data_IF_252064697916
#
_entry.id   IF_252064697916
#
_cell.length_a   1.000
_cell.length_b   1.000
_cell.length_c   1.000
_cell.angle_alpha   90.00
_cell.angle_beta   90.00
_cell.angle_gamma   90.00
#
_symmetry.space_group_name_H-M   'P 1'
#
loop_
_entity.id
_entity.type
_entity.pdbx_description
1 polymer ?
#
# COMPACT_ATOMS: atom_id res chain seq x y z
N UNK A 1 -25.78 -65.65 35.00
CA UNK A 1 -24.70 -65.24 34.17
C UNK A 1 -25.95 -65.00 32.81
N UNK A 2 -26.54 -65.73 32.20
CA UNK A 2 -27.42 -65.30 30.27
C UNK A 2 -27.79 -64.00 30.56
N UNK A 3 -28.54 -62.87 32.03
CA UNK A 3 -28.87 -62.02 32.05
C UNK A 3 -28.04 -60.72 32.01
N UNK A 4 -26.75 -61.00 32.54
CA UNK A 4 -25.75 -59.87 32.57
C UNK A 4 -25.12 -60.20 31.00
N UNK A 5 -25.00 -60.84 29.83
CA UNK A 5 -24.45 -60.57 29.16
C UNK A 5 -25.82 -59.99 28.16
N UNK A 6 -26.52 -60.00 28.11
CA UNK A 6 -27.91 -59.41 27.71
C UNK A 6 -28.11 -57.96 27.76
N UNK A 7 -27.53 -57.48 29.23
CA UNK A 7 -28.07 -56.30 29.30
C UNK A 7 -26.47 -55.17 29.15
N UNK A 8 -25.09 -56.09 28.31
CA UNK A 8 -23.72 -55.82 27.74
C UNK A 8 -24.08 -55.77 26.57
N UNK A 9 -24.94 -56.52 25.71
CA UNK A 9 -25.33 -56.34 24.44
C UNK A 9 -26.15 -55.17 24.39
N UNK A 10 -26.94 -54.68 24.84
CA UNK A 10 -27.91 -53.86 25.44
C UNK A 10 -27.11 -52.47 25.16
N UNK A 11 -26.14 -52.40 26.21
CA UNK A 11 -25.53 -51.49 26.17
C UNK A 11 -24.55 -50.89 25.44
N UNK A 12 -23.96 -52.12 24.34
CA UNK A 12 -23.16 -51.52 23.27
C UNK A 12 -23.69 -51.47 21.69
N UNK A 13 -25.19 -51.13 22.07
CA UNK A 13 -26.27 -50.68 20.58
C UNK A 13 -26.44 -49.59 20.81
N UNK A 14 -26.24 -48.59 22.02
CA UNK A 14 -26.45 -47.50 22.25
C UNK A 14 -25.20 -46.69 21.86
N UNK A 15 -24.20 -46.78 21.52
CA UNK A 15 -23.03 -46.30 21.18
C UNK A 15 -22.80 -45.85 18.98
N UNK A 16 -23.70 -46.46 18.71
CA UNK A 16 -23.72 -45.78 17.38
C UNK A 16 -24.80 -44.37 17.56
N UNK A 17 -23.49 -43.19 18.27
CA UNK A 17 -23.79 -42.10 17.96
C UNK A 17 -23.86 -41.31 16.50
N UNK A 18 -24.39 -41.41 15.86
CA UNK A 18 -24.90 -41.09 13.76
C UNK A 18 -23.92 -39.16 13.94
N UNK A 19 -23.08 -38.94 13.46
CA UNK A 19 -22.02 -38.53 13.20
C UNK A 19 -22.82 -37.48 12.42
N UNK A 20 -23.74 -38.18 11.42
CA UNK A 20 -24.55 -37.22 10.59
C UNK A 20 -25.76 -36.38 11.04
N UNK A 21 -25.89 -36.22 12.79
CA UNK A 21 -27.21 -35.79 13.00
C UNK A 21 -26.17 -34.13 13.63
N UNK A 22 -24.84 -33.63 13.21
CA UNK A 22 -24.09 -32.89 13.86
C UNK A 22 -24.01 -32.02 12.72
N UNK A 23 -23.91 -32.52 11.40
CA UNK A 23 -23.60 -31.40 10.03
C UNK A 23 -25.48 -30.64 10.02
N UNK A 24 -24.97 -29.37 10.96
CA UNK A 24 -26.22 -28.39 10.56
C UNK A 24 -25.88 -27.75 9.48
N UNK A 25 -26.41 -27.96 8.42
CA UNK A 25 -26.09 -26.94 7.24
C UNK A 25 -26.45 -25.50 7.46
N UNK A 26 -25.44 -25.02 6.51
CA UNK A 26 -25.57 -23.52 6.67
C UNK A 26 -27.13 -22.83 6.48
N UNK A 27 -26.93 -21.82 7.44
CA UNK A 27 -28.42 -21.05 7.51
C UNK A 27 -29.01 -20.62 5.93
N UNK A 28 -30.29 -21.12 5.13
CA UNK A 28 -30.53 -20.96 4.19
C UNK A 28 -30.24 -19.19 3.67
N UNK A 29 -29.81 -18.55 4.03
CA UNK A 29 -29.33 -16.78 3.81
C UNK A 29 -28.03 -16.76 3.73
N UNK A 30 -26.90 -18.06 4.34
CA UNK A 30 -25.71 -17.67 4.22
C UNK A 30 -24.81 -18.72 3.20
N UNK A 31 -24.38 -18.37 2.53
CA UNK A 31 -23.31 -19.06 1.57
C UNK A 31 -21.97 -19.54 2.09
N UNK A 32 -21.91 -21.20 2.12
CA UNK A 32 -20.55 -21.77 2.71
C UNK A 32 -19.52 -20.92 1.57
N UNK A 33 -18.15 -21.16 2.51
CA UNK A 33 -16.87 -21.01 1.56
C UNK A 33 -16.94 -21.68 0.12
N UNK A 34 -16.98 -22.83 -0.08
CA UNK A 34 -17.20 -23.62 -1.55
C UNK A 34 -18.36 -22.90 -2.00
N UNK A 35 -19.14 -22.60 -1.90
CA UNK A 35 -20.52 -21.83 -2.66
C UNK A 35 -20.49 -20.74 -3.39
N UNK A 36 -19.31 -19.85 -2.26
CA UNK A 36 -19.19 -18.03 -2.49
C UNK A 36 -18.62 -18.52 -4.27
N UNK A 37 -17.68 -20.07 -4.59
CA UNK A 37 -16.70 -19.83 -5.71
C UNK A 37 -17.31 -20.62 -6.72
N UNK A 38 -18.76 -21.21 -6.52
CA UNK A 38 -18.82 -21.70 -7.23
C UNK A 38 -19.31 -20.93 -8.64
N UNK A 39 -19.61 -19.50 -8.55
CA UNK A 39 -20.61 -18.55 -9.37
C UNK A 39 -19.31 -17.44 -9.64
N UNK A 40 -19.11 -16.89 -10.36
CA UNK A 40 -18.04 -15.79 -10.76
C UNK A 40 -18.69 -14.15 -9.79
N UNK A 41 -20.17 -13.76 -9.90
CA UNK A 41 -20.55 -12.81 -9.02
C UNK A 41 -20.24 -12.99 -7.81
N UNK A 42 -20.26 -14.18 -6.89
CA UNK A 42 -19.74 -14.22 -5.70
C UNK A 42 -18.64 -14.83 -4.97
N UNK A 43 -17.83 -15.00 -6.63
CA UNK A 43 -16.69 -14.99 -5.99
C UNK A 43 -16.20 -13.60 -6.06
N UNK A 44 -16.60 -12.18 -7.19
CA UNK A 44 -16.21 -10.86 -7.48
C UNK A 44 -16.23 -10.50 -6.09
N UNK A 45 -17.81 -10.89 -5.65
CA UNK A 45 -18.14 -9.87 -4.44
C UNK A 45 -17.51 -10.24 -3.34
N UNK A 46 -16.56 -11.57 -2.88
CA UNK A 46 -15.87 -11.82 -2.16
C UNK A 46 -14.37 -10.76 -2.38
N UNK A 47 -14.19 -10.71 -3.45
CA UNK A 47 -12.80 -9.99 -3.99
C UNK A 47 -13.18 -8.38 -3.51
N UNK A 48 -14.17 -8.10 -3.90
CA UNK A 48 -14.97 -6.64 -3.69
C UNK A 48 -14.65 -6.47 -2.12
N UNK A 49 -15.22 -7.00 -1.42
CA UNK A 49 -14.77 -6.85 0.11
C UNK A 49 -13.53 -6.57 -0.08
N UNK A 50 -12.48 -7.34 -0.27
CA UNK A 50 -11.05 -7.11 -0.27
C UNK A 50 -11.01 -5.47 -0.71
N UNK A 51 -11.15 -5.17 -1.86
CA UNK A 51 -10.97 -3.89 -2.33
C UNK A 51 -11.57 -2.91 -1.37
N UNK A 52 -12.89 -2.55 -0.94
CA UNK A 52 -13.29 -2.06 -0.07
C UNK A 52 -12.90 -1.77 1.22
N UNK A 53 -12.25 -2.96 2.07
CA UNK A 53 -11.53 -2.56 3.04
C UNK A 53 -10.21 -2.17 3.41
N UNK A 54 -9.39 -2.60 1.75
CA UNK A 54 -7.17 -1.65 0.97
C UNK A 54 -8.58 -0.33 0.98
N UNK A 55 -9.36 0.23 0.41
CA UNK A 55 -9.88 1.58 0.36
C UNK A 55 -10.22 2.04 1.57
N UNK A 56 -11.15 1.32 2.86
CA UNK A 56 -11.28 2.10 4.26
C UNK A 56 -10.85 2.29 4.97
N UNK A 57 -10.00 1.40 5.60
CA UNK A 57 -9.10 1.28 6.03
C UNK A 57 -8.00 -0.16 6.60
N UNK A 58 -6.82 0.59 5.39
CA UNK A 58 -5.81 -0.25 5.42
C UNK A 58 -4.24 0.42 5.58
N UNK A 59 -3.24 -0.02 5.57
CA UNK A 59 -1.92 0.83 5.77
C UNK A 59 -1.91 1.65 4.22
N UNK A 60 -2.89 1.20 3.08
CA UNK A 60 -2.39 2.20 2.10
C UNK A 60 -2.92 3.66 2.28
N UNK A 61 -4.27 3.53 2.55
CA UNK A 61 -5.16 4.87 2.38
C UNK A 61 -5.87 5.40 3.87
N UNK A 62 -6.69 6.41 3.57
CA UNK A 62 -7.18 7.14 4.66
C UNK A 62 -6.18 7.39 6.23
N UNK A 63 -6.60 7.67 7.01
CA UNK A 63 -6.52 8.49 8.02
C UNK A 63 -5.19 7.60 8.73
N UNK A 64 -5.01 6.27 8.71
CA UNK A 64 -3.74 5.04 8.88
C UNK A 64 -3.50 4.96 7.99
N UNK A 65 -3.34 5.60 6.46
CA UNK A 65 -2.91 5.17 5.11
C UNK A 65 -1.29 5.64 5.43
N UNK A 66 -0.20 5.24 5.05
CA UNK A 66 0.83 5.02 5.15
C UNK A 66 1.45 6.67 4.47
N UNK A 67 0.36 7.39 3.77
CA UNK A 67 0.63 8.57 3.21
C UNK A 67 0.79 10.00 4.07
N UNK A 68 -0.28 9.35 5.01
CA UNK A 68 0.18 10.40 6.50
C UNK A 68 0.69 10.01 7.17
N UNK A 69 1.15 8.52 7.87
CA UNK A 69 1.95 8.23 8.96
C UNK A 69 3.32 8.35 8.33
N UNK A 70 3.66 7.39 7.53
CA UNK A 70 5.45 8.02 6.88
C UNK A 70 5.61 9.43 6.69
N UNK A 71 4.62 10.15 5.78
CA UNK A 71 5.02 12.05 5.79
C UNK A 71 5.37 12.38 6.83
N UNK A 72 4.45 12.41 8.13
CA UNK A 72 4.56 12.34 9.26
C UNK A 72 6.13 11.89 10.14
N UNK A 73 6.25 10.96 9.84
CA UNK A 73 7.53 9.85 10.74
C UNK A 73 8.79 10.48 10.01
N UNK A 74 8.08 10.45 8.51
CA UNK A 74 9.66 11.81 7.54
C UNK A 74 9.32 12.90 8.09
N UNK A 75 9.94 13.64 7.12
CA UNK A 75 9.98 15.20 7.30
C UNK A 75 9.01 16.02 6.34
N UNK A 76 7.71 15.40 5.99
CA UNK A 76 6.70 16.03 4.83
C UNK A 76 5.70 16.53 5.70
N UNK A 77 5.52 16.03 7.09
CA UNK A 77 4.01 16.64 7.45
C UNK A 77 3.99 16.75 9.20
N UNK A 78 3.56 18.00 9.63
CA UNK A 78 3.06 18.57 10.93
C UNK A 78 1.74 17.50 11.09
N UNK A 79 2.09 16.99 12.65
CA UNK A 79 0.87 16.57 13.07
C UNK A 79 0.08 17.80 14.26
N UNK A 80 -1.44 17.83 13.95
CA UNK A 80 -1.88 18.67 14.53
C UNK A 80 -3.02 17.51 15.38
N UNK A 81 -3.01 16.38 15.72
CA UNK A 81 -3.77 15.62 16.14
C UNK A 81 -3.17 16.11 17.82
N UNK A 82 -4.95 15.90 18.11
CA UNK A 82 -4.79 15.86 19.83
C UNK A 82 -5.63 15.02 20.03
N UNK A 83 -5.11 13.62 20.16
CA UNK A 83 -5.28 12.70 20.46
C UNK A 83 -4.59 11.67 21.28
N UNK A 84 -5.14 10.98 21.69
CA UNK A 84 -4.21 9.73 22.49
C UNK A 84 -4.16 8.51 21.37
N UNK A 85 -4.42 8.52 20.06
CA UNK A 85 -4.52 7.56 19.38
C UNK A 85 -2.78 6.75 18.75
N UNK A 86 -2.11 7.81 19.15
CA UNK A 86 -0.61 7.80 19.04
C UNK A 86 -0.17 8.30 17.62
N UNK A 87 -0.86 9.09 16.90
CA UNK A 87 -0.56 10.18 15.85
C UNK A 87 0.52 10.87 15.83
N UNK A 88 0.07 11.44 17.02
CA UNK A 88 1.51 12.41 17.70
C UNK A 88 2.89 11.57 18.22
N UNK A 89 2.94 10.55 18.36
CA UNK A 89 4.28 9.44 18.59
C UNK A 89 5.12 9.02 17.31
N UNK A 90 4.07 8.76 16.35
CA UNK A 90 4.38 8.51 14.89
C UNK A 90 5.23 10.16 14.48
N UNK A 91 4.46 11.38 14.36
CA UNK A 91 5.59 12.22 14.13
C UNK A 91 6.73 12.60 14.94
N UNK A 92 6.59 12.58 16.49
CA UNK A 92 7.50 12.72 16.78
C UNK A 92 8.67 11.69 17.27
N UNK A 93 8.86 10.88 16.51
CA UNK A 93 9.14 9.17 16.41
C UNK A 93 9.81 8.85 17.74
N UNK A 94 8.74 8.82 18.82
CA UNK A 94 8.63 7.88 19.75
C UNK A 94 7.66 7.17 19.67
N UNK A 95 7.96 6.00 18.84
CA UNK A 95 6.80 4.99 18.81
C UNK A 95 7.41 4.17 19.63
N UNK A 96 6.17 3.62 20.58
CA UNK A 96 6.32 2.36 21.33
C UNK A 96 5.22 0.93 21.04
N UNK A 97 6.16 0.17 21.41
CA UNK A 97 5.01 -0.91 21.00
C UNK A 97 3.66 -1.24 21.50
N UNK A 98 3.10 -0.23 22.69
CA UNK A 98 1.75 -0.03 22.94
C UNK A 98 0.86 1.35 22.37
N UNK A 99 1.30 1.27 21.12
CA UNK A 99 0.79 2.43 20.49
C UNK A 99 0.12 1.95 19.32
N UNK A 100 -1.50 2.27 19.90
CA UNK A 100 -2.52 1.49 18.68
C UNK A 100 -2.70 2.01 17.78
N UNK A 101 -2.38 3.20 17.42
CA UNK A 101 -2.33 3.28 15.64
C UNK A 101 -1.45 2.30 14.77
N UNK A 102 -0.56 1.30 15.57
CA UNK A 102 0.66 0.40 14.85
C UNK A 102 -0.23 -0.55 15.02
N UNK A 103 -1.08 -1.14 16.14
CA UNK A 103 -1.34 -2.25 16.42
C UNK A 103 -2.96 -2.35 14.99
N UNK A 104 -3.46 -1.16 14.85
CA UNK A 104 -4.68 -0.93 14.07
C UNK A 104 -4.42 -1.69 12.75
N UNK A 105 -2.96 -0.48 12.09
CA UNK A 105 -2.36 -1.30 11.12
C UNK A 105 -2.05 -2.44 10.63
N UNK A 106 -1.68 -3.32 11.92
CA UNK A 106 -1.22 -4.88 11.88
C UNK A 106 -2.26 -5.80 11.88
N UNK A 107 -3.50 -5.06 12.78
CA UNK A 107 -4.59 -5.85 12.98
C UNK A 107 -5.29 -6.22 11.24
N UNK A 108 -5.65 -4.34 11.15
CA UNK A 108 -6.19 -5.03 9.39
C UNK A 108 -5.62 -5.06 8.42
N UNK A 109 -4.40 -4.90 8.40
CA UNK A 109 -3.50 -5.34 6.93
C UNK A 109 -3.58 -7.08 7.02
N UNK A 110 -3.31 -7.18 8.22
CA UNK A 110 -3.59 -9.07 8.23
C UNK A 110 -4.58 -10.35 8.27
N UNK A 111 -5.95 -9.18 8.48
CA UNK A 111 -6.95 -9.32 8.44
C UNK A 111 -7.67 -9.74 6.78
N UNK A 112 -7.19 -8.29 5.76
CA UNK A 112 -6.99 -8.17 4.74
C UNK A 112 -6.40 -9.19 3.76
N UNK A 113 -5.08 -9.57 4.39
CA UNK A 113 -4.04 -10.19 3.84
C UNK A 113 -5.05 -11.77 3.95
N UNK A 114 -5.63 -12.31 5.05
CA UNK A 114 -6.38 -13.45 5.24
C UNK A 114 -7.82 -13.72 4.31
N UNK A 115 -7.99 -12.24 4.15
CA UNK A 115 -9.26 -12.51 3.47
C UNK A 115 -8.76 -12.78 1.45
N UNK A 116 -7.78 -12.05 1.65
CA UNK A 116 -6.75 -12.41 0.39
C UNK A 116 -6.48 -13.47 0.10
N UNK A 117 -6.44 -14.35 0.99
CA UNK A 117 -5.95 -15.64 0.45
C UNK A 117 -6.96 -16.27 0.79
N UNK A 118 -7.86 -16.60 1.58
CA UNK A 118 -9.25 -17.21 1.22
C UNK A 118 -9.63 -16.95 -0.25
N UNK A 119 -9.76 -15.99 -0.99
CA UNK A 119 -10.07 -15.70 -2.32
C UNK A 119 -9.04 -16.11 -3.46
N UNK A 120 -8.10 -16.17 -2.62
CA UNK A 120 -6.96 -17.53 -3.65
C UNK A 120 -7.62 -18.67 -3.40
N UNK A 121 -7.26 -19.13 -2.48
CA UNK A 121 -7.73 -20.53 -2.05
C UNK A 121 -9.10 -20.88 -2.77
N UNK A 122 -10.05 -20.53 -2.44
CA UNK A 122 -11.17 -20.35 -2.85
C UNK A 122 -11.46 -20.60 -4.25
N UNK A 123 -11.16 -19.61 -5.53
CA UNK A 123 -10.93 -19.59 -7.09
C UNK A 123 -10.02 -21.11 -7.25
N UNK A 124 -9.00 -21.29 -6.36
CA UNK A 124 -7.92 -22.30 -6.88
C UNK A 124 -8.79 -24.00 -6.65
N UNK A 125 -9.84 -23.67 -5.95
CA UNK A 125 -10.33 -24.88 -5.56
C UNK A 125 -11.90 -25.14 -6.14
N UNK A 126 -12.33 -23.79 -6.90
CA UNK A 126 -13.29 -23.78 -7.73
C UNK A 126 -13.25 -24.98 -9.18
N UNK A 127 -14.16 -25.74 -9.39
CA UNK A 127 -14.25 -26.07 -10.49
C UNK A 127 -15.49 -26.28 -11.64
N UNK A 128 -16.20 -24.81 -11.46
CA UNK A 128 -16.97 -24.40 -11.87
C UNK A 128 -16.38 -22.67 -12.26
N UNK A 129 -15.88 -22.32 -12.29
CA UNK A 129 -15.06 -21.09 -12.31
C UNK A 129 -14.71 -21.41 -13.71
N UNK A 130 -14.48 -20.20 -15.01
CA UNK A 130 -14.14 -20.19 -16.03
C UNK A 130 -12.00 -20.25 -15.83
N UNK A 131 -11.38 -20.45 -16.42
CA UNK A 131 -10.06 -20.06 -16.50
C UNK A 131 -9.70 -18.66 -16.61
N UNK A 132 -10.03 -18.36 -17.42
CA UNK A 132 -10.01 -16.57 -17.44
C UNK A 132 -10.86 -15.48 -16.13
N UNK A 133 -11.62 -16.41 -15.33
CA UNK A 133 -12.41 -15.62 -14.31
C UNK A 133 -10.98 -16.38 -13.21
N UNK A 134 -11.06 -17.39 -12.96
CA UNK A 134 -10.14 -17.56 -12.14
C UNK A 134 -8.64 -16.77 -11.89
N UNK A 135 -8.08 -16.89 -13.16
CA UNK A 135 -6.65 -16.02 -13.73
C UNK A 135 -6.70 -14.52 -12.72
N UNK A 136 -8.24 -14.09 -13.21
CA UNK A 136 -8.43 -12.47 -12.94
C UNK A 136 -8.17 -12.33 -11.55
N UNK A 137 -9.51 -13.30 -11.32
CA UNK A 137 -9.24 -13.42 -9.76
C UNK A 137 -8.23 -13.33 -8.44
N UNK A 138 -7.69 -14.85 -8.96
CA UNK A 138 -6.21 -14.90 -8.23
C UNK A 138 -5.62 -13.71 -8.54
N UNK A 139 -4.99 -13.25 -9.44
CA UNK A 139 -4.05 -12.37 -10.15
C UNK A 139 -4.78 -11.08 -9.15
N UNK A 140 -5.39 -10.55 -9.21
CA UNK A 140 -5.86 -9.12 -8.51
C UNK A 140 -5.96 -9.72 -7.31
N UNK A 141 -5.86 -10.55 -6.35
CA UNK A 141 -5.79 -11.02 -4.94
C UNK A 141 -4.64 -11.44 -4.68
N UNK A 142 -3.69 -11.36 -5.63
CA UNK A 142 -2.29 -11.42 -4.92
C UNK A 142 -1.39 -10.35 -5.70
N UNK A 143 -2.20 -9.50 -6.21
CA UNK A 143 -1.72 -8.41 -6.15
C UNK A 143 -2.11 -7.34 -4.77
N UNK A 144 -3.15 -7.33 -4.38
CA UNK A 144 -4.03 -6.64 -3.11
C UNK A 144 -2.63 -7.45 -1.71
N UNK A 145 -2.60 -8.91 -2.09
CA UNK A 145 -1.97 -9.42 -0.89
C UNK A 145 -0.61 -9.08 -0.77
N UNK A 146 0.30 -9.15 -2.03
CA UNK A 146 1.55 -8.50 -1.87
C UNK A 146 1.68 -7.40 -1.77
N UNK A 147 1.12 -5.97 -1.96
CA UNK A 147 0.81 -4.93 -1.83
C UNK A 147 0.60 -4.87 0.03
N UNK A 148 -0.02 -5.23 0.33
CA UNK A 148 -0.18 -5.10 1.97
C UNK A 148 1.20 -5.41 2.72
N UNK A 149 1.61 -6.86 2.28
CA UNK A 149 2.69 -7.06 2.72
C UNK A 149 4.29 -6.29 2.65
N UNK A 150 4.44 -5.95 1.19
CA UNK A 150 5.27 -4.90 0.96
C UNK A 150 5.24 -3.66 1.95
N UNK A 151 3.97 -3.05 2.16
CA UNK A 151 4.54 -1.96 3.36
C UNK A 151 4.32 -2.72 4.53
N UNK A 152 4.09 -3.57 4.98
CA UNK A 152 4.41 -4.47 6.47
C UNK A 152 5.41 -4.02 6.44
N UNK A 153 6.03 -5.09 5.37
CA UNK A 153 7.88 -5.13 5.55
C UNK A 153 8.23 -4.38 5.46
N UNK A 154 7.95 -3.22 4.65
CA UNK A 154 8.51 -1.64 4.81
C UNK A 154 8.54 -0.75 6.24
N UNK A 155 7.30 -1.17 7.05
CA UNK A 155 7.55 -0.92 8.12
C UNK A 155 7.89 -0.95 9.30
N UNK A 156 7.94 -2.59 9.28
CA UNK A 156 8.42 -3.69 10.61
C UNK A 156 9.22 -4.31 10.29
N UNK A 157 9.97 -4.91 8.93
CA UNK A 157 11.66 -5.28 8.95
C UNK A 157 10.89 -6.47 8.85
N UNK A 158 11.03 -8.01 9.81
CA UNK A 158 10.47 -9.16 9.62
C UNK A 158 9.60 -9.06 10.11
N UNK A 159 8.94 -10.05 9.17
CA UNK A 159 6.87 -10.09 9.39
C UNK A 159 6.79 -11.39 9.49
N UNK A 160 5.90 -12.12 9.82
CA UNK A 160 4.44 -13.40 9.21
C UNK A 160 4.68 -13.28 8.08
N UNK A 161 4.89 -14.18 7.26
CA UNK A 161 4.48 -14.77 6.15
C UNK A 161 3.80 -15.60 6.13
N UNK A 162 2.52 -15.58 5.57
CA UNK A 162 1.32 -16.85 5.46
C UNK A 162 0.05 -17.11 4.13
N UNK A 163 0.17 -18.13 3.32
CA UNK A 163 -0.73 -17.70 2.67
C UNK A 163 -1.51 -18.65 2.48
N UNK A 164 -1.52 -19.71 4.41
CA UNK A 164 -2.65 -20.63 4.82
C UNK A 164 -3.73 -19.45 5.42
N UNK A 165 -4.59 -20.69 5.22
CA UNK A 165 -6.05 -20.32 5.89
C UNK A 165 -6.51 -21.16 7.50
N UNK A 166 -5.37 -21.98 7.82
CA UNK A 166 -5.59 -22.54 9.12
C UNK A 166 -4.87 -21.68 10.58
N UNK A 167 -6.11 -21.35 10.98
CA UNK A 167 -5.68 -21.06 12.38
C UNK A 167 -4.83 -21.21 13.38
N UNK A 168 -4.82 -22.36 13.57
CA UNK A 168 -4.22 -22.80 14.45
C UNK A 168 -1.90 -22.78 13.89
N UNK A 169 -1.96 -22.96 12.51
CA UNK A 169 -0.84 -22.62 12.01
C UNK A 169 -0.41 -21.39 12.31
N UNK A 170 -1.58 -20.48 11.78
CA UNK A 170 -1.40 -18.80 11.51
C UNK A 170 -0.60 -18.04 13.16
N UNK A 171 -1.47 -18.53 14.05
CA UNK A 171 -1.31 -17.97 15.56
C UNK A 171 0.10 -18.65 15.88
N UNK A 172 0.46 -19.41 15.55
CA UNK A 172 1.98 -19.82 15.43
C UNK A 172 3.12 -19.71 15.06
N UNK A 173 2.92 -18.76 13.88
CA UNK A 173 4.00 -18.85 12.12
C UNK A 173 4.85 -17.42 13.10
N UNK A 174 6.49 -17.82 13.23
CA UNK A 174 7.09 -17.05 13.00
C UNK A 174 7.48 -15.75 11.86
N UNK A 175 8.52 -14.54 12.46
CA UNK A 175 8.91 -13.44 11.46
C UNK A 175 9.56 -14.63 10.74
N UNK A 176 9.47 -13.93 8.70
CA UNK A 176 10.03 -14.28 7.95
C UNK A 176 10.56 -13.05 8.15
N UNK A 177 12.03 -13.51 7.57
CA UNK A 177 13.22 -12.19 7.14
C UNK A 177 12.76 -11.56 6.00
N UNK A 178 13.31 -10.19 5.87
CA UNK A 178 13.18 -9.59 5.05
C UNK A 178 13.27 -9.57 3.83
N UNK A 179 14.51 -9.99 3.60
CA UNK A 179 14.87 -10.51 2.10
C UNK A 179 14.39 -11.51 1.59
N UNK A 180 13.95 -12.64 2.58
CA UNK A 180 13.39 -13.73 2.07
C UNK A 180 11.87 -13.23 1.98
N UNK A 181 11.29 -12.70 2.95
CA UNK A 181 9.71 -11.98 2.12
C UNK A 181 9.30 -11.39 0.72
N UNK A 182 10.56 -10.41 0.46
CA UNK A 182 10.45 -9.69 -0.91
C UNK A 182 10.82 -10.75 -1.90
N UNK A 183 11.74 -11.98 -1.60
CA UNK A 183 11.89 -13.30 -2.81
C UNK A 183 10.44 -13.91 -3.16
N UNK A 184 9.81 -13.55 -1.90
CA UNK A 184 8.22 -14.14 -1.99
C UNK A 184 7.18 -13.29 -2.50
N UNK A 185 7.49 -12.15 -2.53
CA UNK A 185 6.71 -10.49 -2.82
C UNK A 185 6.77 -10.92 -4.69
N UNK A 186 8.29 -10.99 -4.97
CA UNK A 186 8.61 -11.46 -6.46
C UNK A 186 7.99 -12.71 -6.87
N UNK A 187 8.16 -13.27 -6.39
CA UNK A 187 7.05 -14.52 -6.75
C UNK A 187 5.92 -14.24 -7.01
N UNK A 188 4.77 -13.92 -5.80
CA UNK A 188 3.59 -13.56 -5.72
C UNK A 188 3.23 -12.49 -7.29
N UNK A 189 4.00 -11.95 -6.83
CA UNK A 189 3.47 -10.65 -8.02
C UNK A 189 3.85 -11.09 -9.27
N UNK A 190 5.07 -11.67 -9.25
CA UNK A 190 5.17 -12.39 -11.23
C UNK A 190 4.39 -13.41 -11.39
N UNK A 191 3.43 -13.90 -11.00
CA UNK A 191 2.38 -14.65 -10.78
C UNK A 191 1.22 -13.93 -11.54
N UNK A 192 1.12 -12.96 -10.47
CA UNK A 192 0.14 -11.62 -10.60
C UNK A 192 0.08 -11.19 -12.24
N UNK A 193 1.41 -10.97 -12.60
CA UNK A 193 1.76 -10.18 -14.22
C UNK A 193 1.15 -11.19 -14.98
N UNK A 194 1.71 -13.11 -14.69
CA UNK A 194 1.19 -13.67 -15.79
C UNK A 194 -0.45 -13.65 -16.20
N UNK A 195 -0.88 -14.27 -14.58
CA UNK A 195 -2.30 -14.38 -14.51
C UNK A 195 -3.55 -12.91 -15.14
N UNK A 196 -3.22 -11.47 -14.69
CA UNK A 196 -3.74 -10.50 -15.11
C UNK A 196 -3.22 -10.33 -16.26
N UNK A 197 -4.60 -9.65 -17.34
CA UNK A 197 -4.46 -9.14 -18.67
C UNK A 197 -3.91 -7.56 -18.53
N UNK A 198 -3.91 -6.90 -19.84
CA UNK A 198 -3.15 -5.45 -20.38
C UNK A 198 -5.01 -4.68 -20.35
N UNK A 199 -5.59 -5.45 -20.78
CA UNK A 199 -7.22 -4.69 -20.85
C UNK A 199 -7.60 -4.11 -19.41
N UNK A 200 -7.75 -2.86 -18.79
CA UNK A 200 -8.66 -2.83 -17.76
C UNK A 200 -10.15 -3.10 -17.77
N UNK A 201 -10.99 -4.31 -17.47
CA UNK A 201 -12.12 -4.75 -17.31
C UNK A 201 -13.14 -3.63 -16.52
N UNK A 202 -12.72 -2.01 -16.24
CA UNK A 202 -13.68 -0.97 -15.92
C UNK A 202 -12.37 0.24 -16.47
N UNK A 203 -13.14 0.77 -17.05
CA UNK A 203 -12.64 2.44 -18.10
C UNK A 203 -12.57 3.38 -16.94
N UNK A 204 -12.69 3.01 -15.65
CA UNK A 204 -12.49 3.88 -14.80
C UNK A 204 -11.19 3.01 -14.15
N UNK A 205 -10.66 2.34 -14.59
CA UNK A 205 -9.22 1.88 -14.01
C UNK A 205 -8.95 1.69 -12.71
N UNK A 206 -10.38 1.09 -11.73
CA UNK A 206 -10.56 1.37 -10.51
C UNK A 206 -10.23 -0.17 -10.29
N UNK A 207 -9.62 -1.54 -11.10
CA UNK A 207 -9.08 -2.71 -10.57
C UNK A 207 -7.83 -2.14 -11.27
N UNK A 208 -6.95 -3.02 -10.55
CA UNK A 208 -5.80 -3.12 -11.41
C UNK A 208 -5.51 -4.36 -12.59
N UNK A 209 -4.82 -3.62 -13.80
CA UNK A 209 -4.21 -4.94 -14.35
C UNK A 209 -2.65 -5.37 -14.28
N UNK A 210 -2.42 -6.05 -15.76
CA UNK A 210 -1.13 -6.59 -15.31
C UNK A 210 0.01 -5.35 -15.23
N UNK A 211 -0.40 -4.21 -16.14
CA UNK A 211 1.02 -2.75 -15.94
C UNK A 211 0.88 -2.32 -14.92
N UNK A 212 -0.18 -2.62 -13.41
CA UNK A 212 -0.26 -2.12 -12.01
C UNK A 212 0.79 -3.02 -11.32
N UNK A 213 0.52 -4.84 -11.56
CA UNK A 213 1.08 -5.29 -10.99
C UNK A 213 2.99 -5.64 -11.46
N UNK A 214 2.97 -5.05 -12.93
CA UNK A 214 4.66 -5.14 -13.00
C UNK A 214 5.12 -3.40 -12.52
N UNK A 215 4.57 -2.62 -12.29
CA UNK A 215 4.65 -1.61 -10.73
C UNK A 215 5.50 -1.37 -9.94
N UNK A 216 3.92 -2.69 -9.34
CA UNK A 216 5.37 -3.21 -7.74
C UNK A 216 5.88 -4.04 -7.95
N UNK A 217 5.91 -4.65 -8.75
CA UNK A 217 7.20 -6.04 -9.32
C UNK A 217 8.25 -4.83 -9.40
N UNK A 218 8.22 -4.01 -10.30
CA UNK A 218 9.37 -2.63 -10.49
C UNK A 218 10.42 -2.02 -8.68
N UNK A 219 8.60 -1.50 -8.20
CA UNK A 219 9.02 -1.40 -6.80
C UNK A 219 10.16 -2.51 -5.80
N UNK A 220 9.55 -3.84 -6.12
CA UNK A 220 10.31 -4.59 -4.99
C UNK A 220 11.71 -5.16 -6.03
N UNK A 221 11.89 -4.61 -7.29
CA UNK A 221 13.12 -5.02 -7.95
C UNK A 221 13.92 -3.63 -6.96
N UNK A 222 13.56 -2.64 -6.88
CA UNK A 222 14.47 -1.43 -7.12
C UNK A 222 15.01 -1.46 -5.35
N UNK A 223 13.76 -2.26 -4.54
CA UNK A 223 14.32 -2.35 -3.09
C UNK A 223 15.36 -3.20 -2.87
N UNK A 224 15.32 -4.16 -3.80
CA UNK A 224 16.00 -5.43 -3.30
C UNK A 224 17.61 -5.21 -4.39
N UNK A 225 17.49 -3.49 -4.95
CA UNK A 225 18.91 -3.30 -5.65
C UNK A 225 19.07 -3.93 -7.11
N UNK A 226 17.92 -4.76 -7.65
CA UNK A 226 18.21 -5.41 -8.90
C UNK A 226 17.55 -4.56 -9.94
N UNK A 227 18.82 -3.60 -10.62
CA UNK A 227 18.37 -2.45 -11.18
C UNK A 227 18.25 -3.19 -12.65
N UNK A 228 18.63 -3.67 -13.26
CA UNK A 228 18.36 -4.31 -14.32
C UNK A 228 16.93 -4.55 -14.78
N UNK A 229 16.52 -5.68 -13.80
CA UNK A 229 14.87 -5.74 -13.28
C UNK A 229 13.77 -4.66 -13.15
N UNK A 230 14.06 -4.04 -12.64
CA UNK A 230 13.40 -2.63 -12.64
C UNK A 230 13.73 -1.71 -13.76
N UNK A 231 14.62 -1.58 -14.37
CA UNK A 231 14.32 -1.69 -15.80
C UNK A 231 13.77 -1.97 -16.85
N UNK A 232 13.82 -2.96 -16.77
CA UNK A 232 13.46 -3.88 -17.75
C UNK A 232 11.45 -3.88 -17.69
N UNK A 233 11.54 -4.27 -16.19
CA UNK A 233 10.03 -4.20 -15.43
C UNK A 233 9.13 -2.71 -16.19
N UNK A 234 9.94 -1.73 -15.54
CA UNK A 234 9.50 -0.27 -15.98
C UNK A 234 9.29 0.04 -17.46
N UNK A 235 10.39 -0.56 -18.27
CA UNK A 235 10.24 -0.08 -19.55
C UNK A 235 8.99 -0.78 -20.36
N UNK A 236 8.79 -1.85 -19.98
CA UNK A 236 7.29 -2.85 -20.30
C UNK A 236 6.13 -2.12 -20.42
N UNK A 237 6.04 -1.14 -19.12
CA UNK A 237 4.76 -0.21 -19.04
C UNK A 237 5.03 1.04 -19.61
N UNK A 238 5.85 1.69 -19.70
CA UNK A 238 6.62 3.34 -20.45
C UNK A 238 6.35 2.95 -22.04
N UNK A 239 6.30 1.67 -22.52
CA UNK A 239 6.13 1.16 -23.91
C UNK A 239 4.51 0.73 -24.49
N UNK A 240 3.68 0.50 -23.13
CA UNK A 240 2.26 0.14 -23.74
C UNK A 240 1.28 1.81 -24.00
N UNK A 241 0.83 1.11 -24.97
CA UNK A 241 0.23 2.16 -25.47
C UNK A 241 -1.17 2.77 -24.60
N UNK A 242 -1.47 2.14 -23.55
CA UNK A 242 -2.66 2.50 -22.50
C UNK A 242 -2.18 3.55 -21.92
N UNK A 243 -0.82 3.84 -22.00
CA UNK A 243 -0.43 5.39 -20.62
C UNK A 243 0.22 6.55 -21.37
N UNK A 244 0.05 7.52 -21.14
CA UNK A 244 1.02 8.88 -21.55
C UNK A 244 0.70 9.63 -20.27
N UNK A 245 1.81 10.04 -20.14
CA UNK A 245 2.81 10.67 -19.55
C UNK A 245 1.80 12.23 -19.86
N UNK A 246 1.26 12.95 -18.74
CA UNK A 246 0.45 13.72 -18.27
C UNK A 246 0.99 15.12 -18.35
N UNK A 247 0.74 15.86 -19.12
CA UNK A 247 1.50 17.22 -18.93
C UNK A 247 1.12 18.52 -18.61
N UNK A 248 0.07 17.82 -18.36
CA UNK A 248 -1.01 19.37 -17.16
C UNK A 248 -0.78 19.48 -16.37
N UNK A 249 0.25 19.76 -15.35
CA UNK A 249 0.11 19.46 -13.79
C UNK A 249 -1.47 19.48 -13.34
N UNK A 250 -2.31 20.82 -13.90
CA UNK A 250 -3.27 20.63 -13.01
C UNK A 250 -4.56 19.28 -13.06
N UNK A 251 -4.54 18.18 -14.40
CA UNK A 251 -4.77 17.42 -14.71
C UNK A 251 -4.62 16.11 -14.10
N UNK A 252 -3.55 16.06 -13.59
CA UNK A 252 -2.37 15.03 -12.82
C UNK A 252 -3.31 14.10 -11.84
N UNK A 253 -4.33 14.68 -10.74
CA UNK A 253 -5.42 14.37 -9.85
C UNK A 253 -6.39 13.77 -10.18
N UNK A 254 -6.93 14.26 -11.90
CA UNK A 254 -8.32 13.32 -12.33
C UNK A 254 -8.67 12.51 -12.93
N UNK A 255 -9.11 11.91 -12.50
CA UNK A 255 -9.31 10.26 -12.59
C UNK A 255 -9.64 9.84 -14.01
N UNK A 256 -9.90 10.50 -14.74
CA UNK A 256 -9.59 10.48 -16.50
C UNK A 256 -8.01 10.56 -16.93
N UNK A 257 -7.32 10.51 -16.32
CA UNK A 257 -5.82 11.02 -16.43
C UNK A 257 -5.02 8.97 -17.25
N UNK A 258 -4.65 9.74 -18.85
CA UNK A 258 -3.88 8.08 -18.96
C UNK A 258 -2.73 7.76 -18.39
N UNK A 259 -2.18 8.36 -17.33
CA UNK A 259 -0.72 8.43 -16.81
C UNK A 259 -1.52 7.59 -14.98
N UNK A 260 -2.71 6.92 -14.90
CA UNK A 260 -2.96 6.21 -14.04
C UNK A 260 -2.82 4.81 -14.35
N UNK A 261 -2.36 4.14 -13.42
CA UNK A 261 -2.21 2.76 -13.77
C UNK A 261 -3.63 1.98 -12.82
N UNK A 262 -3.97 2.64 -11.62
CA UNK A 262 -4.97 2.01 -10.85
C UNK A 262 -5.55 3.25 -9.73
N UNK A 263 -5.94 3.05 -9.52
CA UNK A 263 -7.07 4.33 -8.65
C UNK A 263 -8.51 3.27 -7.79
N UNK A 264 -8.53 4.23 -6.74
CA UNK A 264 -9.69 3.57 -5.88
C UNK A 264 -10.98 4.92 -5.58
N UNK A 265 -11.68 4.06 -6.36
CA UNK A 265 -13.23 5.02 -6.49
C UNK A 265 -13.47 4.98 -5.04
N UNK A 266 -14.12 6.01 -4.56
CA UNK A 266 -15.12 6.62 -3.33
C UNK A 266 -16.02 5.13 -2.98
N UNK A 267 -16.76 5.43 -1.79
CA UNK A 267 -17.45 4.34 -1.82
C UNK A 267 -18.69 5.31 -2.18
N UNK A 268 -19.31 6.18 -2.09
CA UNK A 268 -20.30 7.02 -2.81
C UNK A 268 -20.10 7.99 -3.96
N UNK A 269 -21.23 7.85 -4.80
CA UNK A 269 -20.74 8.91 -5.70
C UNK A 269 -20.88 10.14 -5.23
N UNK A 270 -20.30 11.50 -5.11
CA UNK A 270 -19.95 12.45 -5.32
C UNK A 270 -18.88 12.81 -3.88
N UNK A 271 -18.78 10.94 -2.86
CA UNK A 271 -17.97 11.59 -1.68
C UNK A 271 -15.95 12.12 -2.40
N UNK A 272 -15.46 13.11 -1.41
CA UNK A 272 -14.13 12.94 -1.14
C UNK A 272 -13.57 12.07 -1.32
N UNK A 273 -12.08 11.74 -2.12
CA UNK A 273 -11.07 11.16 -2.20
C UNK A 273 -10.50 11.40 -0.59
N UNK A 274 -10.04 10.20 0.78
CA UNK A 274 -9.51 10.11 1.11
C UNK A 274 -8.76 10.68 1.85
N UNK A 275 -7.60 11.68 1.14
CA UNK A 275 -6.75 12.38 1.10
C UNK A 275 -7.44 14.00 1.61
N UNK A 276 -8.53 14.44 0.61
CA UNK A 276 -9.37 15.39 0.78
C UNK A 276 -9.83 15.53 2.26
N UNK A 277 -10.86 14.38 2.60
CA UNK A 277 -10.89 14.09 4.18
C UNK A 277 -9.76 14.22 5.29
N UNK A 278 -8.63 14.03 4.97
CA UNK A 278 -7.64 13.93 5.88
C UNK A 278 -6.50 15.05 6.08
N UNK A 279 -6.86 15.97 4.54
CA UNK A 279 -5.65 17.33 4.60
C UNK A 279 -6.49 18.56 4.36
N UNK A 280 -8.11 18.37 4.75
CA UNK A 280 -8.14 20.00 4.04
C UNK A 280 -8.51 20.40 5.20
N UNK A 281 -8.22 21.84 5.54
CA UNK A 281 -8.22 23.04 6.25
C UNK A 281 -8.45 24.18 5.51
N UNK A 282 -8.95 25.41 5.79
CA UNK A 282 -9.47 26.73 4.85
C UNK A 282 -9.39 27.95 5.95
N UNK A 283 -10.05 27.90 6.80
CA UNK A 283 -10.98 28.91 7.88
C UNK A 283 -10.24 28.54 8.96
N UNK A 284 -10.02 27.61 9.38
CA UNK A 284 -8.87 27.46 10.62
C UNK A 284 -7.41 26.91 10.88
N UNK A 285 -6.76 26.75 11.78
CA UNK A 285 -5.75 26.07 12.03
C UNK A 285 -5.69 24.37 11.39
N UNK A 286 -5.01 23.80 10.73
CA UNK A 286 -4.97 22.15 10.89
C UNK A 286 -5.56 21.57 11.93
N UNK A 287 -6.44 20.38 11.58
CA UNK A 287 -6.78 19.73 12.52
C UNK A 287 -6.07 18.00 12.42
N UNK A 288 -5.57 17.94 12.01
CA UNK A 288 -4.82 16.56 11.29
C UNK A 288 -3.50 17.14 10.77
N UNK A 289 -3.18 17.27 9.94
CA UNK A 289 -1.76 17.51 9.16
C UNK A 289 -1.54 18.57 8.64
N UNK A 290 -0.26 19.04 8.36
CA UNK A 290 -0.10 20.13 7.38
C UNK A 290 1.11 20.16 6.79
N UNK A 291 1.63 20.14 5.44
CA UNK A 291 3.17 20.65 5.24
C UNK A 291 3.80 21.49 6.01
N UNK A 292 4.90 20.52 6.16
CA UNK A 292 6.12 20.91 6.70
C UNK A 292 6.89 22.05 6.27
N UNK A 293 7.11 22.93 7.00
CA UNK A 293 7.76 24.61 6.05
C UNK A 293 8.97 24.14 5.29
N UNK A 294 9.46 23.33 5.71
CA UNK A 294 11.17 22.26 5.26
C UNK A 294 10.45 21.82 3.78
N UNK A 295 9.39 20.98 3.56
CA UNK A 295 8.85 20.50 2.57
C UNK A 295 8.60 21.81 1.26
N UNK A 296 8.24 22.86 2.22
CA UNK A 296 7.71 23.82 1.04
C UNK A 296 8.86 24.95 0.31
N UNK A 297 9.96 24.91 1.18
CA UNK A 297 11.26 25.94 1.21
C UNK A 297 12.11 24.69 -0.12
N UNK A 298 11.74 23.40 -0.07
CA UNK A 298 12.13 22.72 -1.15
C UNK A 298 11.97 23.46 -2.82
N UNK A 299 10.98 23.48 -2.68
CA UNK A 299 10.58 23.92 -4.58
C UNK A 299 10.84 25.56 -4.59
N UNK A 300 11.43 25.40 -5.85
CA UNK A 300 11.52 26.88 -6.19
C UNK A 300 9.99 27.49 -6.40
N UNK A 301 10.66 29.06 -6.65
CA UNK A 301 9.87 30.21 -7.08
C UNK A 301 8.35 29.83 -8.09
N UNK A 302 8.78 29.51 -9.00
CA UNK A 302 8.63 29.10 -10.40
C UNK A 302 7.80 27.82 -10.89
N UNK A 303 8.22 26.57 -9.59
CA UNK A 303 7.94 25.54 -9.87
C UNK A 303 6.05 25.16 -9.36
N UNK A 304 5.56 24.95 -10.75
CA UNK A 304 4.54 25.19 -10.96
C UNK A 304 3.58 24.26 -10.28
N UNK A 305 4.34 23.07 -9.06
CA UNK A 305 3.62 22.50 -8.38
C UNK A 305 3.47 22.54 -7.06
N UNK A 306 4.19 23.96 -6.70
CA UNK A 306 4.25 24.63 -5.40
C UNK A 306 2.89 25.59 -5.53
N UNK A 307 2.54 25.68 -7.14
CA UNK A 307 1.16 26.86 -7.21
C UNK A 307 0.10 26.09 -7.27
N UNK A 308 0.40 24.94 -7.90
CA UNK A 308 -1.24 23.81 -8.29
C UNK A 308 -1.34 22.86 -7.14
N UNK A 309 -0.47 22.33 -5.96
CA UNK A 309 -0.48 21.25 -5.55
C UNK A 309 -0.21 21.35 -4.28
N UNK A 310 0.16 22.53 -3.52
CA UNK A 310 -0.14 23.19 -2.17
C UNK A 310 -0.63 24.39 -2.22
N UNK A 311 -1.30 24.40 -1.03
CA UNK A 311 -2.34 25.95 -0.24
C UNK A 311 -1.58 26.44 0.49
N UNK A 312 -1.50 27.46 0.38
CA UNK A 312 -1.47 28.26 1.82
C UNK A 312 -2.67 28.98 2.56
N UNK A 313 -2.85 28.76 4.07
CA UNK A 313 -4.26 29.07 4.51
C UNK A 313 -3.74 29.80 5.92
N UNK A 314 -3.72 31.63 5.72
CA UNK A 314 -3.63 32.24 6.95
C UNK A 314 -4.69 32.35 7.55
N UNK A 315 -4.59 32.47 8.95
CA UNK A 315 -6.08 32.32 9.75
C UNK A 315 -5.04 33.13 10.82
N UNK A 316 -5.76 34.31 11.08
CA UNK A 316 -5.27 35.16 12.60
C UNK A 316 -3.63 35.78 12.27
N UNK A 317 -3.17 35.39 11.25
CA UNK A 317 -1.83 36.01 10.48
C UNK A 317 -0.45 35.04 10.95
N UNK A 318 -0.96 33.62 11.06
CA UNK A 318 -0.33 32.78 11.00
C UNK A 318 -0.44 32.06 9.51
N UNK A 319 0.20 31.60 8.95
CA UNK A 319 -0.13 30.50 7.71
C UNK A 319 0.76 28.71 7.97
N UNK A 320 -0.47 28.24 7.61
CA UNK A 320 0.38 26.37 7.10
C UNK A 320 0.19 25.88 5.76
N UNK A 321 0.79 25.25 5.23
CA UNK A 321 0.87 25.06 4.08
C UNK A 321 -0.16 23.76 3.99
N UNK A 322 -1.41 23.32 2.90
CA UNK A 322 -2.47 21.87 2.95
C UNK A 322 -1.72 21.61 1.74
N UNK A 323 -1.22 19.98 1.34
CA UNK A 323 -1.40 19.17 0.68
C UNK A 323 -3.12 19.94 -0.72
N UNK A 324 -2.83 20.23 -2.00
CA UNK A 324 -4.11 20.33 -2.33
C UNK A 324 -3.68 19.98 -3.79
N UNK A 325 -3.21 18.17 -3.94
CA UNK A 325 -3.49 17.73 -4.94
C UNK A 325 -4.58 17.25 -5.15
N UNK A 326 -5.85 17.10 -4.22
CA UNK A 326 -7.34 16.59 -4.30
C UNK A 326 -7.93 17.71 -4.03
N UNK A 327 -8.72 18.10 -4.38
CA UNK A 327 -9.14 19.72 -4.01
C UNK A 327 -10.92 19.41 -4.02
N UNK A 328 -11.72 18.21 -4.17
CA UNK A 328 -13.43 18.25 -4.19
C UNK A 328 -13.55 17.55 -3.33
N UNK A 329 -14.06 18.46 -2.17
CA UNK A 329 -14.95 18.22 -0.75
C UNK A 329 -15.97 17.37 -0.80
N UNK A 330 -17.02 17.80 -1.81
CA UNK A 330 -18.50 17.15 -1.71
C UNK A 330 -18.74 17.36 -3.98
N UNK A 331 -19.84 16.75 -3.68
CA UNK A 331 -20.32 16.25 -5.53
C UNK A 331 -18.61 16.39 -6.51
N UNK A 332 -17.84 15.53 -5.74
CA UNK A 332 -16.77 14.94 -6.29
C UNK A 332 -17.04 13.76 -7.75
N UNK A 333 -16.99 14.62 -8.84
CA UNK A 333 -16.99 14.42 -10.23
C UNK A 333 -15.83 13.31 -10.59
N UNK A 334 -14.30 14.03 -10.82
CA UNK A 334 -13.50 14.24 -11.23
C UNK A 334 -11.92 13.42 -10.61
N UNK A 335 -12.18 13.05 -9.36
CA UNK A 335 -11.14 12.54 -8.37
C UNK A 335 -11.50 11.35 -8.00
N UNK A 336 -10.35 10.11 -8.07
CA UNK A 336 -10.69 9.15 -7.43
C UNK A 336 -9.04 9.10 -6.84
N UNK A 337 -8.92 8.19 -5.62
CA UNK A 337 -7.48 8.06 -4.58
C UNK A 337 -6.50 6.92 -5.85
N UNK A 338 -5.46 7.77 -6.44
CA UNK A 338 -4.79 7.43 -7.07
C UNK A 338 -3.42 6.43 -6.60
N UNK A 339 -3.82 4.99 -6.80
CA UNK A 339 -2.78 3.94 -6.03
C UNK A 339 -1.59 4.03 -6.92
N UNK A 340 -1.55 3.99 -8.37
CA UNK A 340 -0.19 3.87 -9.29
C UNK A 340 -0.53 5.01 -10.54
N UNK A 341 0.95 5.55 -10.83
CA UNK A 341 0.74 5.98 -12.00
C UNK A 341 1.99 6.64 -12.54
N UNK A 342 1.95 6.85 -13.50
CA UNK A 342 3.07 6.67 -14.88
C UNK A 342 4.38 7.32 -14.09
N UNK A 343 4.41 8.54 -13.99
CA UNK A 343 5.13 9.06 -12.81
C UNK A 343 6.16 8.22 -11.97
N UNK A 344 5.77 7.28 -11.27
CA UNK A 344 6.77 6.77 -10.41
C UNK A 344 7.01 5.79 -11.75
N UNK A 345 7.02 5.15 -12.27
CA UNK A 345 7.35 3.98 -13.17
C UNK A 345 8.65 4.94 -13.94
N UNK A 346 8.76 6.55 -14.68
CA UNK A 346 9.35 7.11 -14.64
C UNK A 346 10.87 7.47 -14.04
N UNK A 347 10.51 7.71 -12.53
CA UNK A 347 11.04 7.73 -11.63
C UNK A 347 12.17 6.52 -11.23
N UNK A 348 11.43 4.92 -11.04
CA UNK A 348 12.06 4.14 -11.13
C UNK A 348 12.90 3.67 -12.50
N UNK A 349 12.42 4.19 -13.78
CA UNK A 349 13.49 4.19 -14.95
C UNK A 349 14.53 4.87 -14.38
N UNK A 350 14.68 5.96 -14.57
CA UNK A 350 15.69 6.93 -14.20
C UNK A 350 16.92 6.90 -12.99
N UNK A 351 15.99 5.69 -11.99
CA UNK A 351 16.90 5.47 -10.67
C UNK A 351 18.09 3.94 -11.30
N UNK A 352 17.28 3.42 -12.18
CA UNK A 352 17.73 1.74 -11.95
C UNK A 352 18.65 2.27 -14.15
N UNK A 353 18.41 3.52 -14.42
CA UNK A 353 19.25 3.36 -15.60
C UNK A 353 20.93 3.95 -14.73
N UNK A 354 20.79 4.88 -14.09
CA UNK A 354 22.01 5.80 -13.49
C UNK A 354 21.83 5.10 -12.14
N UNK A 355 21.94 4.04 -11.79
CA UNK A 355 22.60 2.98 -10.43
C UNK A 355 23.57 2.33 -11.65
N UNK A 356 23.19 2.15 -12.96
CA UNK A 356 23.70 1.06 -13.53
C UNK A 356 25.00 1.76 -14.87
N UNK A 357 25.03 3.30 -14.27
CA UNK A 357 25.62 4.29 -14.91
C UNK A 357 25.99 4.12 -16.23
N UNK A 358 24.12 4.69 -16.80
CA UNK A 358 23.62 5.01 -17.66
C UNK A 358 22.84 6.39 -17.47
N UNK A 359 23.55 7.90 -17.21
CA UNK A 359 22.88 8.63 -16.60
C UNK A 359 22.24 9.56 -17.79
N UNK A 360 22.70 9.69 -19.15
CA UNK A 360 22.51 10.33 -19.86
C UNK A 360 20.83 9.29 -20.68
N UNK A 361 21.11 8.34 -20.35
CA UNK A 361 19.64 7.32 -20.95
C UNK A 361 18.28 7.45 -19.53
N UNK A 362 19.08 8.31 -18.23
CA UNK A 362 18.31 8.43 -17.24
C UNK A 362 17.75 9.65 -17.58
N UNK A 363 18.20 10.40 -17.66
CA UNK A 363 17.37 12.38 -17.58
C UNK A 363 16.34 12.52 -18.41
N UNK A 364 16.17 11.89 -19.34
CA UNK A 364 14.60 12.33 -20.29
C UNK A 364 13.77 11.53 -18.88
N UNK A 365 13.84 10.43 -18.37
CA UNK A 365 12.87 10.37 -17.36
C UNK A 365 12.82 11.23 -15.69
N UNK A 366 13.65 12.06 -15.76
CA UNK A 366 13.96 12.97 -14.72
C UNK A 366 13.55 14.17 -15.21
N UNK A 367 13.94 14.54 -16.81
CA UNK A 367 13.69 15.53 -17.26
C UNK A 367 12.06 16.16 -17.58
N UNK A 368 11.03 14.54 -17.35
CA UNK A 368 9.52 14.72 -17.47
C UNK A 368 8.79 15.46 -16.63
N UNK A 369 9.23 15.19 -15.54
CA UNK A 369 8.74 15.51 -14.05
C UNK A 369 8.85 16.92 -13.76
N UNK A 370 10.26 17.70 -14.51
CA UNK A 370 10.84 18.94 -14.32
C UNK A 370 10.21 19.64 -15.37
N UNK A 371 9.92 19.49 -17.00
CA UNK A 371 9.48 20.10 -17.94
C UNK A 371 7.73 20.16 -17.44
N UNK A 372 6.91 19.57 -16.76
CA UNK A 372 5.94 19.69 -16.70
C UNK A 372 5.46 20.23 -15.22
N UNK A 373 6.52 20.40 -14.47
CA UNK A 373 6.74 21.47 -13.08
C UNK A 373 7.14 22.92 -13.62
N UNK A 374 7.20 23.10 -15.24
CA UNK A 374 7.87 24.35 -15.81
C UNK A 374 9.39 24.25 -15.03
N UNK A 375 10.10 23.49 -15.40
CA UNK A 375 11.75 23.65 -15.09
C UNK A 375 12.09 23.78 -15.68
N UNK A 376 13.39 24.31 -16.02
CA UNK A 376 14.57 23.81 -17.34
C UNK A 376 15.18 22.36 -17.16
N UNK A 377 14.88 21.64 -18.05
CA UNK A 377 15.65 20.47 -18.33
C UNK A 377 16.89 20.15 -18.20
N UNK A 378 17.65 19.32 -17.55
CA UNK A 378 18.89 19.44 -17.50
C UNK A 378 19.40 18.36 -18.83
N UNK A 379 20.59 19.54 -19.31
CA UNK A 379 21.64 18.40 -20.35
C UNK A 379 22.14 17.60 -20.38
N UNK A 380 23.07 17.64 -19.27
CA UNK A 380 23.84 16.94 -18.59
C UNK A 380 23.56 16.52 -17.15
N UNK A 381 24.11 15.80 -16.37
CA UNK A 381 24.63 15.85 -15.26
C UNK A 381 25.63 14.68 -14.80
N UNK A 382 26.51 14.83 -14.07
CA UNK A 382 27.75 13.94 -13.08
C UNK A 382 26.51 12.98 -12.64
N UNK A 383 26.85 11.40 -12.25
CA UNK A 383 26.12 10.77 -11.53
C UNK A 383 25.87 10.94 -10.30
N UNK A 384 26.85 11.42 -9.04
CA UNK A 384 26.27 11.96 -7.87
C UNK A 384 25.26 13.13 -7.91
N UNK A 385 25.50 14.36 -9.18
CA UNK A 385 24.20 15.52 -8.90
C UNK A 385 23.18 14.55 -9.49
N UNK A 386 23.33 13.67 -10.27
CA UNK A 386 22.22 13.45 -11.29
C UNK A 386 20.92 12.72 -9.53
N UNK A 387 21.85 11.83 -8.90
CA UNK A 387 21.26 11.08 -7.56
C UNK A 387 20.88 12.23 -6.92
N UNK A 388 21.14 13.85 -6.74
CA UNK A 388 21.15 13.93 -5.63
C UNK A 388 19.22 15.08 -6.20
N UNK A 389 19.48 15.44 -7.56
CA UNK A 389 18.31 15.73 -8.41
C UNK A 389 16.88 14.71 -8.33
N UNK A 390 17.55 13.79 -8.31
CA UNK A 390 16.58 12.50 -8.50
C UNK A 390 15.63 12.56 -7.53
N UNK A 391 16.52 12.99 -5.95
CA UNK A 391 16.19 12.76 -4.59
C UNK A 391 15.18 13.68 -4.43
N UNK A 392 15.11 15.11 -4.99
CA UNK A 392 14.79 16.18 -4.86
C UNK A 392 13.50 16.38 -5.68
N UNK A 393 13.44 16.19 -6.84
CA UNK A 393 12.47 15.65 -7.81
C UNK A 393 11.55 14.91 -7.29
N UNK A 394 11.92 13.56 -6.67
CA UNK A 394 10.81 12.99 -6.09
C UNK A 394 10.40 13.25 -5.34
N UNK A 395 10.93 13.98 -4.26
CA UNK A 395 10.33 14.49 -2.68
C UNK A 395 8.47 15.55 -3.45
N UNK A 396 9.53 16.54 -4.32
CA UNK A 396 8.58 17.63 -4.81
C UNK A 396 7.15 17.03 -5.45
N UNK A 397 7.56 16.08 -6.17
CA UNK A 397 5.93 15.05 -6.67
C UNK A 397 5.76 14.29 -6.29
N UNK A 398 6.23 13.33 -4.78
CA UNK A 398 5.26 12.31 -4.30
C UNK A 398 5.03 13.06 -2.75
N UNK A 399 5.11 13.98 -2.48
CA UNK A 399 4.82 14.46 -0.74
C UNK A 399 3.66 14.14 -0.95
N UNK A 400 3.21 13.52 0.24
CA UNK A 400 1.96 13.18 1.30
C UNK A 400 1.43 12.00 0.56
N UNK A 401 2.26 10.97 -0.06
CA UNK A 401 1.63 10.17 -0.92
C UNK A 401 2.08 8.66 -0.37
N UNK A 402 1.79 7.98 -0.17
CA UNK A 402 2.30 6.34 0.12
C UNK A 402 4.05 6.37 0.46
N UNK A 403 4.15 7.38 1.52
CA UNK A 403 5.26 7.55 2.11
C UNK A 403 6.65 7.49 1.57
N UNK A 404 6.55 7.70 0.38
CA UNK A 404 7.90 7.97 -0.71
C UNK A 404 9.00 8.03 -0.07
N UNK A 405 9.21 9.39 0.13
CA UNK A 405 10.02 10.32 1.00
C UNK A 405 10.98 9.24 1.93
N UNK A 406 10.19 8.34 3.27
CA UNK A 406 10.48 7.43 4.07
C UNK A 406 10.98 6.36 3.75
N UNK A 407 10.22 5.46 2.04
CA UNK A 407 10.97 4.30 1.99
C UNK A 407 11.74 5.07 0.61
N UNK A 408 12.18 5.36 0.29
CA UNK A 408 13.08 5.97 -0.54
C UNK A 408 14.80 6.28 0.68
N UNK A 409 14.37 7.29 1.76
CA UNK A 409 15.41 7.62 1.88
C UNK A 409 16.62 6.55 2.96
N UNK A 410 14.97 5.35 3.52
CA UNK A 410 15.06 4.50 3.73
C UNK A 410 16.08 3.20 3.15
N UNK A 411 15.56 3.12 1.49
CA UNK A 411 16.38 2.40 1.03
C UNK A 411 17.93 2.65 0.41
N UNK A 412 17.85 4.06 0.41
CA UNK A 412 18.83 5.05 0.06
C UNK A 412 19.97 4.64 1.18
N UNK A 413 19.58 4.46 2.52
CA UNK A 413 20.49 4.10 4.14
C UNK A 413 21.11 5.88 4.21
N UNK A 414 20.01 6.45 3.79
CA UNK A 414 19.61 8.08 4.33
C UNK A 414 19.03 8.59 5.43
N UNK A 415 18.23 7.03 6.38
CA UNK A 415 17.11 7.87 7.09
C UNK A 415 17.82 9.00 8.07
N UNK A 416 19.06 9.08 8.61
CA UNK A 416 20.08 9.59 9.50
C UNK A 416 19.60 11.27 9.35
N UNK A 417 19.17 11.34 7.80
CA UNK A 417 19.49 12.90 7.52
C UNK A 417 17.85 13.54 8.27
N UNK A 418 17.13 12.81 8.59
CA UNK A 418 15.98 12.92 9.32
C UNK A 418 16.19 13.85 10.84
N UNK A 419 17.17 13.17 11.71
CA UNK A 419 17.88 13.77 12.49
C UNK A 419 18.26 15.35 12.72
N UNK A 420 18.46 15.95 11.77
CA UNK A 420 18.45 17.52 11.49
C UNK A 420 17.01 18.03 11.81
N UNK A 421 16.42 17.46 11.35
CA UNK A 421 14.64 18.17 11.83
C UNK A 421 13.44 17.20 12.51
N UNK A 422 14.22 16.28 13.25
CA UNK A 422 13.41 15.25 13.91
C UNK A 422 14.36 14.88 15.04
N UNK A 423 14.18 15.74 16.25
CA UNK A 423 15.05 15.62 17.63
C UNK A 423 15.36 14.21 18.20
N UNK A 424 13.85 13.06 18.02
CA UNK A 424 14.07 11.97 18.44
C UNK A 424 14.35 10.95 17.59
N UNK A 425 15.11 11.43 16.49
CA UNK A 425 15.44 10.39 15.68
C UNK A 425 16.39 9.73 15.68
N UNK A 426 16.55 8.46 15.66
CA UNK A 426 17.96 7.21 16.11
C UNK A 426 18.00 6.35 15.20
N UNK A 427 18.74 5.75 15.23
CA UNK A 427 19.16 4.60 14.08
C UNK A 427 18.28 3.69 13.59
N UNK A 428 17.72 2.82 14.72
CA UNK A 428 17.01 1.58 14.89
C UNK A 428 15.23 2.50 14.73
N UNK A 429 15.61 3.35 14.37
CA UNK A 429 13.99 3.66 13.63
C UNK A 429 13.54 3.69 12.51
N UNK A 430 14.53 3.19 11.85
CA UNK A 430 14.26 2.79 10.48
C UNK A 430 12.94 1.73 10.48
N UNK A 431 13.17 0.42 11.59
CA UNK A 431 11.58 0.19 11.22
C UNK A 431 11.29 0.33 12.64
N UNK A 432 9.50 0.45 12.83
CA UNK A 432 8.81 0.08 13.78
C UNK A 432 8.70 -1.22 14.62
N UNK A 433 7.91 -0.60 15.88
CA UNK A 433 7.88 -1.95 16.76
C UNK A 433 6.95 -2.70 16.34
N UNK A 434 6.95 -3.93 16.48
CA UNK A 434 6.07 -4.85 17.08
C UNK A 434 5.24 -4.48 17.94
N UNK A 435 3.76 -5.10 17.29
CA UNK A 435 2.65 -4.56 18.38
C UNK A 435 2.82 -5.43 19.77
N UNK A 436 2.72 -4.90 21.05
CA UNK A 436 2.46 -5.97 22.03
C UNK A 436 1.78 -6.73 22.13
N UNK A 437 0.36 -6.15 21.59
CA UNK A 437 -0.34 -7.68 22.00
C UNK A 437 -0.32 -8.91 21.23
N UNK A 438 0.74 -8.42 20.10
CA UNK A 438 1.03 -9.69 19.11
C UNK A 438 1.94 -10.51 19.52
N UNK A 439 2.80 -9.64 19.90
CA UNK A 439 4.28 -10.63 20.94
C UNK A 439 3.43 -10.96 21.83
N UNK A 440 2.02 -10.90 22.62
CA UNK A 440 1.73 -11.35 23.71
C UNK A 440 0.84 -12.76 23.27
N UNK A 441 0.54 -12.73 22.31
CA UNK A 441 -0.29 -13.96 21.68
C UNK A 441 0.45 -15.00 20.70
N UNK A 442 1.64 -14.49 20.57
CA UNK A 442 2.38 -15.44 19.65
C UNK A 442 3.82 -15.04 20.73
N UNK A 443 4.09 -15.61 20.90
CA UNK A 443 5.70 -16.12 21.32
C UNK A 443 7.11 -15.90 20.44
N UNK A 444 6.35 -16.91 19.32
CA UNK A 444 7.39 -17.01 18.40
C UNK A 444 7.53 -15.60 17.22
N UNK A 445 7.26 -14.68 17.73
CA UNK A 445 6.96 -13.20 17.15
C UNK A 445 8.58 -12.46 18.05
N UNK A 446 8.77 -12.93 19.08
CA UNK A 446 9.92 -12.34 19.51
C UNK A 446 11.18 -13.00 19.02
N UNK A 447 12.65 -12.17 18.89
CA UNK A 447 12.38 -10.86 19.87
C UNK A 447 11.71 -9.37 19.17
N UNK A 448 11.30 -8.57 19.71
CA UNK A 448 10.74 -7.34 19.95
C UNK A 448 11.76 -6.77 18.44
N UNK A 449 11.69 -5.89 17.97
CA UNK A 449 12.94 -5.57 16.77
C UNK A 449 13.55 -4.32 18.11
N UNK A 450 14.88 -4.38 17.29
CA UNK A 450 15.99 -4.09 18.30
C UNK A 450 15.65 -1.81 18.52
N UNK A 451 16.24 -1.92 19.65
CA UNK A 451 15.77 -0.70 20.55
C UNK A 451 14.11 -0.35 20.77
N UNK A 452 13.39 -1.27 20.67
CA UNK A 452 12.26 -1.19 21.62
C UNK A 452 11.51 -2.30 22.33
#
# INVERSE_FOLDING_TARGET
MKKIYLFFCIGALLLTACEDLIDVGYPSNQLGTPQVFEDVQTADAALANVYALVRDRSVLTGGSGIGSCGGSYADELDCYYNDQNGHMDIYQNQLQETNTYISTIWRDSYQQIYYANAVIYGVEQSATLSGDDRNRIKGEALLLRSLLYFYLQQLFGDIPYTASLDYEYNRTIGKTKAAILLEQLETDVTEATVLLEDDYRDAERIYPNRKAAQLLLARIYLTREEWLLAEQTAKKIIQSPLYHYEADIHEVFHKSGKHILWQLKPQNSGDATSEVTLYYFDNSAPHNYALTQHLVDAFPDDDLRKQAWIAEITVNGQSWYRPDKYKNRSNNTNEYSIMFRLEEVYFIMAEALARQNKVDEALPYLNASRERAGLVPFTSLPAEEFHKELRVEKRREFFAEFAHRFLDLKRWGELDELSALKPNWEEYKHVWPLPQSELLMNPNLYPQNTGY
#
